data_IF_150124060258
#
_entry.id   IF_150124060258
#
_cell.length_a   1.000
_cell.length_b   1.000
_cell.length_c   1.000
_cell.angle_alpha   90.00
_cell.angle_beta   90.00
_cell.angle_gamma   90.00
#
_symmetry.space_group_name_H-M   'P 1'
#
loop_
_entity.id
_entity.type
_entity.pdbx_description
1 polymer ?
#
# COMPACT_ATOMS: atom_id res chain seq x y z
N UNK A 1 -9.87 21.29 6.37
CA UNK A 1 -9.57 20.84 7.79
C UNK A 1 -8.38 20.70 8.29
N UNK A 2 -7.21 21.06 8.96
CA UNK A 2 -5.97 20.99 9.47
C UNK A 2 -6.23 20.06 10.43
N UNK A 3 -5.52 18.95 9.85
CA UNK A 3 -5.23 17.91 10.91
C UNK A 3 -4.82 18.46 12.35
N UNK A 4 -5.36 17.93 13.85
CA UNK A 4 -4.11 18.24 14.78
C UNK A 4 -3.19 17.31 14.98
N UNK A 5 -2.11 17.90 14.68
CA UNK A 5 -0.68 17.40 14.79
C UNK A 5 -0.59 16.44 15.92
N UNK A 6 -0.74 14.88 15.87
CA UNK A 6 -0.50 13.97 16.80
C UNK A 6 0.18 13.97 17.39
N UNK A 7 1.11 13.90 18.97
CA UNK A 7 2.46 14.25 19.70
C UNK A 7 2.85 13.03 18.76
N UNK A 8 2.48 12.22 18.00
CA UNK A 8 3.12 10.83 17.44
C UNK A 8 4.03 11.35 16.14
N UNK A 9 3.29 12.01 15.55
CA UNK A 9 3.89 12.71 14.65
C UNK A 9 5.12 13.59 14.45
N UNK A 10 5.34 14.46 15.78
CA UNK A 10 5.76 15.47 16.06
C UNK A 10 7.24 14.56 16.69
N UNK A 11 7.14 13.51 17.10
CA UNK A 11 7.83 12.54 17.80
C UNK A 11 8.83 12.02 16.45
N UNK A 12 8.53 11.55 15.86
CA UNK A 12 8.84 10.58 14.69
C UNK A 12 9.15 11.46 13.87
N UNK A 13 8.88 12.82 13.83
CA UNK A 13 9.26 13.54 12.95
C UNK A 13 10.98 14.39 13.47
N UNK A 14 10.91 14.25 14.12
CA UNK A 14 12.22 14.59 15.27
C UNK A 14 13.78 13.08 15.22
N UNK A 15 12.71 11.81 15.58
CA UNK A 15 14.00 11.10 15.58
C UNK A 15 14.42 11.23 13.94
N UNK A 16 13.11 11.33 13.16
CA UNK A 16 13.83 10.89 11.77
C UNK A 16 15.28 11.69 11.18
N UNK A 17 14.81 13.17 11.86
CA UNK A 17 15.74 14.22 11.69
C UNK A 17 17.11 13.98 12.23
N UNK A 18 17.36 13.43 13.43
CA UNK A 18 18.26 12.63 14.28
C UNK A 18 18.54 11.58 13.50
N UNK A 19 18.41 10.68 12.53
CA UNK A 19 18.88 9.70 12.19
C UNK A 19 20.35 10.06 11.42
N UNK A 20 21.58 9.33 11.84
CA UNK A 20 22.66 9.35 11.21
C UNK A 20 22.79 8.59 10.07
N UNK A 21 23.04 8.10 8.60
CA UNK A 21 23.39 7.03 7.98
C UNK A 21 25.25 7.06 8.46
N UNK A 22 25.36 5.66 9.02
CA UNK A 22 26.62 5.21 9.02
C UNK A 22 26.99 3.96 9.68
N UNK A 23 27.69 3.50 8.80
CA UNK A 23 27.99 1.76 8.96
C UNK A 23 27.22 0.92 8.03
N UNK A 24 26.87 -0.16 8.49
CA UNK A 24 25.78 -1.70 7.83
C UNK A 24 24.27 -1.18 7.81
N UNK A 25 23.98 -1.43 7.14
CA UNK A 25 22.22 -1.76 6.46
C UNK A 25 21.77 -2.95 6.66
N UNK A 26 20.88 -3.23 7.69
CA UNK A 26 20.41 -3.99 8.49
C UNK A 26 19.14 -4.37 7.63
N UNK A 27 18.71 -4.37 6.92
CA UNK A 27 17.66 -4.50 6.14
C UNK A 27 16.50 -5.37 6.82
N UNK A 28 17.27 -6.71 6.35
CA UNK A 28 15.59 -7.29 6.78
C UNK A 28 15.74 -7.50 8.11
N UNK A 29 16.47 -7.31 8.84
CA UNK A 29 16.27 -7.42 10.42
C UNK A 29 15.53 -6.63 10.72
N UNK A 30 15.18 -5.10 10.01
CA UNK A 30 14.43 -4.85 10.53
C UNK A 30 13.18 -4.69 9.65
N UNK A 31 12.94 -5.28 8.39
CA UNK A 31 11.34 -5.70 8.25
C UNK A 31 11.13 -6.81 8.66
N UNK A 32 12.21 -7.85 9.67
CA UNK A 32 11.64 -8.86 10.50
C UNK A 32 10.85 -8.51 11.56
N UNK A 33 11.73 -7.17 12.32
CA UNK A 33 10.90 -6.60 13.47
C UNK A 33 9.85 -5.63 13.18
N UNK A 34 9.54 -4.91 11.92
CA UNK A 34 8.29 -4.64 11.50
C UNK A 34 7.45 -5.67 11.79
N UNK A 35 7.36 -6.94 10.86
CA UNK A 35 6.35 -7.73 11.04
C UNK A 35 5.75 -7.84 12.44
N UNK A 36 7.19 -8.71 13.04
CA UNK A 36 6.47 -8.86 14.54
C UNK A 36 5.90 -7.73 15.36
N UNK A 37 6.38 -6.66 15.04
CA UNK A 37 5.04 -5.64 15.31
C UNK A 37 3.74 -5.46 14.64
N UNK A 38 3.41 -5.34 13.81
CA UNK A 38 2.82 -5.36 13.26
C UNK A 38 1.48 -6.52 13.23
N UNK A 39 2.14 -7.77 13.37
CA UNK A 39 1.22 -9.13 13.87
C UNK A 39 0.95 -8.99 15.13
N UNK A 40 1.79 -8.53 16.66
CA UNK A 40 1.14 -8.40 17.55
C UNK A 40 0.13 -6.96 17.66
N UNK A 41 0.42 -5.97 17.19
CA UNK A 41 -0.50 -5.40 17.22
C UNK A 41 -1.38 -5.25 16.40
N UNK A 42 -1.74 -5.89 15.22
CA UNK A 42 -3.15 -6.36 14.67
C UNK A 42 -3.69 -7.45 15.08
N UNK A 43 -3.22 -7.93 16.49
CA UNK A 43 -4.18 -8.77 17.21
C UNK A 43 -5.13 -8.14 18.02
N UNK A 44 -5.23 -6.82 17.98
CA UNK A 44 -6.10 -5.76 18.35
C UNK A 44 -6.81 -5.36 17.29
N UNK A 45 -6.55 -5.59 16.07
CA UNK A 45 -7.40 -5.02 14.72
C UNK A 45 -7.60 -6.31 13.77
N UNK A 46 -8.11 -7.54 13.98
CA UNK A 46 -8.04 -8.41 13.34
C UNK A 46 -7.82 -8.37 11.68
N UNK A 47 -9.06 -7.52 11.32
CA UNK A 47 -9.62 -6.84 10.43
C UNK A 47 -8.66 -5.83 9.52
N UNK A 48 -7.90 -5.72 10.16
CA UNK A 48 -6.79 -4.49 9.73
C UNK A 48 -5.86 -5.27 9.02
N UNK A 49 -5.99 -4.55 7.29
CA UNK A 49 -4.30 -4.98 6.65
C UNK A 49 -3.00 -4.65 6.95
N UNK A 50 -2.22 -5.83 7.09
CA UNK A 50 -0.85 -5.18 7.33
C UNK A 50 -0.03 -4.64 6.45
N UNK A 51 0.52 -3.92 6.66
CA UNK A 51 1.32 -3.59 5.10
C UNK A 51 2.34 -2.62 5.99
N UNK A 52 3.94 -3.10 5.21
CA UNK A 52 5.41 -2.88 5.30
C UNK A 52 5.30 -1.36 4.40
N UNK A 53 6.03 -0.57 4.42
CA UNK A 53 6.12 0.30 2.84
C UNK A 53 7.68 0.37 3.41
N UNK A 54 8.64 -0.06 2.88
CA UNK A 54 10.20 -0.29 2.74
C UNK A 54 11.05 0.82 1.77
N UNK A 55 11.58 2.01 2.29
CA UNK A 55 12.23 2.53 1.59
C UNK A 55 13.88 2.23 1.89
N UNK A 56 14.45 2.26 0.72
CA UNK A 56 15.88 1.64 0.76
C UNK A 56 16.71 2.40 -0.31
N UNK A 57 17.95 2.71 -0.29
CA UNK A 57 19.03 2.93 -1.25
C UNK A 57 19.34 1.75 -1.73
N UNK A 58 19.94 1.00 -0.81
CA UNK A 58 21.22 0.16 -0.56
C UNK A 58 20.81 -1.57 -0.32
N UNK A 59 22.19 -2.30 -0.90
CA UNK A 59 22.17 -3.47 -0.22
C UNK A 59 22.04 -3.73 0.91
N UNK A 60 21.13 -4.90 1.19
CA UNK A 60 21.68 -5.25 2.73
C UNK A 60 22.65 -6.28 2.94
N UNK A 61 23.84 -5.59 4.10
CA UNK A 61 25.29 -5.71 4.04
C UNK A 61 25.52 -6.89 5.22
N UNK A 62 24.76 -6.86 6.54
CA UNK A 62 24.58 -6.90 7.48
C UNK A 62 23.74 -7.99 8.43
N UNK A 63 22.40 -8.37 7.79
CA UNK A 63 21.28 -8.84 8.64
C UNK A 63 21.61 -10.47 8.52
N UNK A 64 20.93 -10.55 9.86
CA UNK A 64 21.54 -11.94 10.48
C UNK A 64 20.02 -12.96 10.25
N UNK A 65 18.99 -12.43 9.03
CA UNK A 65 17.74 -12.83 8.71
C UNK A 65 18.22 -13.11 7.32
N UNK A 66 17.52 -14.22 6.78
CA UNK A 66 17.59 -14.62 5.29
C UNK A 66 16.76 -14.40 4.73
N UNK A 67 16.36 -13.35 4.01
CA UNK A 67 15.47 -13.02 3.04
C UNK A 67 13.93 -13.93 2.52
N UNK A 68 15.02 -15.07 2.55
CA UNK A 68 13.60 -16.32 1.99
C UNK A 68 12.91 -16.50 2.92
N UNK A 69 13.32 -16.75 4.08
CA UNK A 69 12.64 -17.19 5.67
C UNK A 69 11.89 -15.85 5.53
N UNK A 70 11.90 -14.93 5.89
CA UNK A 70 11.32 -13.72 6.26
C UNK A 70 10.39 -13.68 5.11
N UNK A 71 10.55 -13.64 4.04
CA UNK A 71 9.17 -13.93 3.17
C UNK A 71 8.54 -15.01 3.43
N UNK A 72 8.81 -16.02 4.12
CA UNK A 72 7.37 -16.89 4.04
C UNK A 72 7.51 -16.51 5.27
N UNK A 73 7.38 -15.74 6.53
CA UNK A 73 6.99 -15.79 7.26
C UNK A 73 6.08 -14.19 7.25
N UNK A 74 6.04 -13.73 6.28
CA UNK A 74 5.67 -12.21 5.82
C UNK A 74 4.14 -12.84 4.87
N UNK A 75 4.39 -13.71 4.66
CA UNK A 75 3.28 -14.77 3.67
C UNK A 75 2.19 -15.15 4.54
N UNK A 76 2.46 -16.23 5.46
CA UNK A 76 2.08 -16.53 6.35
C UNK A 76 1.34 -15.41 7.69
N UNK A 77 2.09 -14.60 7.83
CA UNK A 77 1.21 -13.43 8.58
C UNK A 77 0.42 -12.76 7.64
N UNK A 78 0.28 -12.65 6.45
CA UNK A 78 -0.82 -11.74 5.23
C UNK A 78 -0.45 -10.62 5.48
N UNK A 79 1.53 -10.49 5.34
CA UNK A 79 1.30 -9.04 5.82
C UNK A 79 2.48 -8.32 3.83
N UNK A 80 1.66 -7.50 3.62
CA UNK A 80 2.12 -7.11 2.31
C UNK A 80 3.14 -6.00 2.30
N UNK A 81 4.77 -6.33 1.58
CA UNK A 81 5.90 -5.14 1.47
C UNK A 81 5.61 -4.45 0.26
N UNK A 82 5.68 -2.91 0.01
CA UNK A 82 5.72 -1.96 -0.93
C UNK A 82 7.55 -1.78 -0.83
N UNK A 83 8.33 -1.96 -1.94
CA UNK A 83 9.53 -1.50 -1.52
C UNK A 83 9.51 -0.02 -2.84
N UNK A 84 10.59 0.74 -2.05
CA UNK A 84 10.35 2.13 -2.95
C UNK A 84 12.17 1.91 -2.81
N UNK A 85 12.61 1.36 -4.09
CA UNK A 85 14.44 1.27 -3.93
C UNK A 85 14.76 2.58 -4.27
N UNK A 86 15.75 3.76 -3.82
CA UNK A 86 16.38 5.19 -4.40
C UNK A 86 17.40 4.63 -4.85
N UNK A 87 18.05 5.62 -5.79
CA UNK A 87 19.43 5.59 -6.11
C UNK A 87 19.64 4.43 -7.21
N UNK A 88 20.87 4.39 -7.63
CA UNK A 88 20.91 3.42 -8.77
C UNK A 88 21.44 1.76 -8.36
N UNK A 89 21.39 1.55 -7.25
CA UNK A 89 21.33 -0.19 -6.96
C UNK A 89 20.38 -0.98 -7.05
N UNK A 90 21.01 -2.21 -7.86
CA UNK A 90 19.81 -3.01 -7.97
C UNK A 90 19.25 -3.61 -7.02
N UNK A 91 18.41 -3.31 -6.21
CA UNK A 91 17.68 -3.45 -5.24
C UNK A 91 16.65 -4.80 -5.88
N UNK A 92 17.00 -6.02 -6.42
CA UNK A 92 16.42 -7.00 -6.75
C UNK A 92 15.75 -8.00 -6.23
N UNK A 93 16.23 -7.94 -4.62
CA UNK A 93 15.85 -8.76 -3.66
C UNK A 93 14.55 -8.00 -2.83
N UNK A 94 14.93 -6.74 -2.59
CA UNK A 94 13.72 -5.85 -2.14
C UNK A 94 12.80 -6.09 -2.75
N UNK A 95 12.43 -6.28 -4.13
CA UNK A 95 11.72 -6.21 -5.34
C UNK A 95 10.79 -7.31 -5.20
N UNK A 96 11.92 -8.39 -5.26
CA UNK A 96 11.22 -9.82 -4.90
C UNK A 96 10.57 -9.95 -3.95
N UNK A 97 11.12 -9.92 -2.83
CA UNK A 97 10.21 -9.31 -1.38
C UNK A 97 8.02 -8.55 -1.76
N UNK A 98 8.40 -7.47 -2.24
CA UNK A 98 7.49 -7.20 -2.77
C UNK A 98 6.38 -7.98 -3.26
N UNK A 99 6.77 -8.61 -4.70
CA UNK A 99 6.58 -9.06 -5.32
C UNK A 99 6.05 -10.52 -4.95
N UNK A 100 6.51 -11.33 -4.46
CA UNK A 100 5.80 -12.54 -3.58
C UNK A 100 5.07 -12.25 -2.70
N UNK A 101 5.01 -10.58 -2.04
CA UNK A 101 3.83 -10.56 -0.75
C UNK A 101 2.63 -10.19 -1.62
N UNK A 102 2.87 -9.54 -3.22
CA UNK A 102 1.65 -8.73 -3.55
C UNK A 102 1.73 -7.31 -3.54
N UNK A 103 2.76 -6.76 -2.73
CA UNK A 103 2.94 -5.29 -2.97
C UNK A 103 3.82 -4.62 -4.03
N UNK A 104 3.63 -3.10 -4.05
CA UNK A 104 4.25 -2.36 -5.11
C UNK A 104 6.10 -2.65 -4.56
N UNK A 105 6.86 -2.66 -6.63
CA UNK A 105 7.91 -2.41 -6.63
C UNK A 105 8.50 -1.02 -7.25
N UNK A 106 8.59 -0.41 -6.31
CA UNK A 106 9.03 1.36 -7.48
C UNK A 106 10.39 1.12 -7.57
N UNK A 107 11.33 1.62 -8.36
CA UNK A 107 12.43 2.13 -8.54
C UNK A 107 12.50 3.43 -9.05
N UNK A 108 12.45 4.87 -8.16
CA UNK A 108 12.27 6.13 -8.84
C UNK A 108 13.61 6.43 -9.23
N UNK A 109 13.62 6.98 -10.52
CA UNK A 109 15.06 7.31 -11.25
C UNK A 109 15.30 9.30 -10.43
N UNK A 110 14.23 9.49 -10.16
CA UNK A 110 14.28 11.39 -9.50
C UNK A 110 13.54 11.09 -8.25
N UNK A 111 13.94 12.42 -7.38
CA UNK A 111 12.88 13.03 -6.68
C UNK A 111 11.69 13.03 -6.63
N UNK A 112 11.56 13.91 -7.79
CA UNK A 112 10.26 14.50 -8.46
C UNK A 112 9.51 12.99 -8.99
N UNK A 113 9.84 11.88 -9.68
CA UNK A 113 9.04 10.57 -9.61
C UNK A 113 8.88 9.81 -7.95
N UNK A 114 9.89 10.28 -6.70
CA UNK A 114 9.74 9.94 -5.55
C UNK A 114 7.97 10.57 -5.50
N UNK A 115 8.03 11.71 -5.50
CA UNK A 115 7.26 12.55 -4.94
C UNK A 115 5.74 11.98 -5.65
N UNK A 116 6.01 11.89 -7.16
CA UNK A 116 4.93 11.31 -7.93
C UNK A 116 3.80 10.31 -7.10
N UNK A 117 5.18 9.47 -7.13
CA UNK A 117 4.55 7.59 -6.65
C UNK A 117 3.85 8.09 -4.93
N UNK A 118 4.32 8.75 -4.17
CA UNK A 118 3.54 8.75 -2.76
C UNK A 118 2.47 10.10 -3.49
N UNK A 119 2.34 10.58 -4.35
CA UNK A 119 0.79 10.77 -4.46
C UNK A 119 -0.15 10.23 -4.93
N UNK A 120 -0.08 8.90 -5.41
CA UNK A 120 -0.94 7.89 -5.92
C UNK A 120 -1.51 8.03 -5.00
N UNK A 121 -3.29 6.94 -5.28
CA UNK A 121 -4.40 6.98 -4.23
C UNK A 121 -4.10 5.31 -3.81
N UNK A 122 -3.23 4.03 -4.51
CA UNK A 122 -3.15 3.19 -4.23
C UNK A 122 -1.70 2.46 -3.43
N UNK A 123 -0.99 3.88 -3.45
CA UNK A 123 -0.02 3.71 -2.56
C UNK A 123 -0.42 4.80 -1.25
N UNK A 124 -1.08 5.78 -1.11
CA UNK A 124 -1.68 6.07 0.00
C UNK A 124 -2.51 5.56 1.11
N UNK A 125 -3.40 4.85 0.36
CA UNK A 125 -4.84 3.78 1.00
C UNK A 125 -4.63 2.40 0.02
N UNK A 126 -4.38 1.48 1.02
CA UNK A 126 -4.45 0.40 1.24
C UNK A 126 -5.75 -0.15 0.32
N UNK A 127 -7.14 0.41 0.41
CA UNK A 127 -8.01 0.33 0.59
C UNK A 127 -8.73 0.18 -1.27
N UNK A 128 -7.76 1.55 -1.64
CA UNK A 128 -8.21 1.68 -3.23
C UNK A 128 -7.08 1.35 -4.11
N UNK A 129 -5.98 0.16 -3.49
CA UNK A 129 -6.26 -1.14 -4.26
C UNK A 129 -6.98 -1.70 -5.01
N UNK A 130 -6.50 -2.57 -6.18
CA UNK A 130 -6.74 -3.54 -6.53
C UNK A 130 -7.03 -5.03 -5.79
N UNK A 131 -7.99 -5.69 -5.90
CA UNK A 131 -7.65 -7.18 -4.84
C UNK A 131 -6.20 -7.80 -5.01
N UNK A 132 -5.78 -7.33 -3.93
CA UNK A 132 -4.36 -8.39 -3.96
C UNK A 132 -4.07 -9.51 -4.13
N UNK A 133 -3.90 -10.02 -5.37
CA UNK A 133 -3.15 -11.31 -6.38
C UNK A 133 -1.68 -11.53 -5.66
N UNK A 134 -1.87 -12.53 -4.71
CA UNK A 134 -0.12 -13.43 -5.02
C UNK A 134 0.08 -14.18 -5.91
N UNK A 135 0.98 -13.73 -6.73
CA UNK A 135 1.74 -14.83 -7.60
C UNK A 135 2.20 -15.86 -7.36
N UNK A 136 1.71 -16.85 -8.71
CA UNK A 136 2.08 -18.39 -8.05
C UNK A 136 3.05 -18.13 -7.83
N UNK A 137 4.50 -17.66 -8.23
CA UNK A 137 5.65 -17.81 -7.53
C UNK A 137 5.66 -17.92 -5.69
N UNK A 138 4.67 -17.50 -5.54
CA UNK A 138 4.76 -17.31 -3.52
C UNK A 138 4.42 -18.75 -3.55
N UNK A 139 3.67 -19.40 -4.44
CA UNK A 139 3.24 -21.30 -3.72
C UNK A 139 4.55 -22.10 -4.45
N UNK A 140 6.01 -21.47 -5.93
CA UNK A 140 6.34 -22.28 -6.20
C UNK A 140 7.21 -23.09 -5.01
N UNK A 141 7.95 -24.07 -5.00
CA UNK A 141 8.69 -24.72 -4.41
C UNK A 141 8.53 -24.43 -2.66
N UNK A 142 7.55 -25.57 -2.26
CA UNK A 142 6.84 -25.53 -1.45
C UNK A 142 7.92 -25.94 0.02
N UNK A 143 8.98 -26.88 -0.47
CA UNK A 143 9.84 -27.01 0.60
C UNK A 143 11.43 -26.23 0.75
N UNK A 144 11.36 -25.15 -0.27
CA UNK A 144 12.28 -24.86 -0.08
C UNK A 144 11.98 -23.39 -0.73
N UNK A 145 12.21 -22.48 0.18
CA UNK A 145 12.02 -20.94 0.44
C UNK A 145 13.15 -20.47 -0.56
N UNK A 146 14.16 -21.03 -0.32
CA UNK A 146 15.49 -20.26 -0.98
C UNK A 146 15.34 -20.43 -2.65
N UNK A 147 15.16 -21.69 -2.86
CA UNK A 147 14.73 -22.16 -4.51
C UNK A 147 13.62 -21.12 -5.30
N UNK A 148 12.65 -21.31 -4.23
CA UNK A 148 11.51 -20.06 -4.58
C UNK A 148 11.82 -18.66 -4.93
N UNK A 149 12.91 -18.19 -3.74
CA UNK A 149 13.27 -17.15 -4.13
C UNK A 149 14.35 -16.63 -5.20
N UNK A 150 15.20 -17.54 -5.00
CA UNK A 150 16.16 -17.13 -6.03
C UNK A 150 15.31 -17.22 -7.80
N UNK A 151 14.46 -18.46 -7.94
CA UNK A 151 13.83 -18.50 -9.46
C UNK A 151 12.65 -17.33 -9.67
N UNK A 152 12.50 -16.53 -8.68
CA UNK A 152 11.60 -15.51 -8.50
C UNK A 152 12.42 -14.05 -8.81
N UNK A 153 13.31 -13.71 -8.48
CA UNK A 153 13.80 -12.72 -8.78
C UNK A 153 13.93 -11.96 -10.18
N UNK A 154 13.98 -12.44 -11.13
CA UNK A 154 13.62 -12.09 -12.43
C UNK A 154 12.33 -11.96 -12.95
N UNK A 155 11.65 -12.21 -12.22
CA UNK A 155 10.18 -11.83 -12.72
C UNK A 155 9.58 -10.63 -11.47
N UNK A 156 10.78 -9.97 -10.53
CA UNK A 156 10.02 -8.57 -9.93
C UNK A 156 11.03 -7.25 -10.60
N UNK A 157 10.01 -6.92 -11.75
CA UNK A 157 10.44 -5.85 -12.52
C UNK A 157 10.00 -4.55 -11.62
N UNK A 158 10.20 -3.42 -11.72
CA UNK A 158 9.93 -2.54 -11.07
C UNK A 158 8.70 -1.88 -11.74
N UNK A 159 7.64 -1.40 -10.85
CA UNK A 159 6.58 -0.68 -11.59
C UNK A 159 6.81 0.96 -11.88
N UNK A 160 5.95 1.20 -13.32
CA UNK A 160 6.70 2.03 -13.87
C UNK A 160 5.40 3.21 -13.22
N UNK A 161 5.78 4.60 -13.13
CA UNK A 161 4.96 5.56 -12.85
C UNK A 161 5.56 6.74 -13.57
N UNK A 162 4.76 7.43 -14.50
CA UNK A 162 4.80 8.52 -15.49
C UNK A 162 3.46 9.30 -15.26
N UNK A 163 3.76 10.16 -16.31
CA UNK A 163 2.18 11.28 -15.91
C UNK A 163 1.31 10.61 -16.50
N UNK A 164 1.17 9.98 -17.44
CA UNK A 164 0.09 8.94 -18.08
C UNK A 164 -0.17 7.62 -17.34
N UNK A 165 1.30 6.93 -16.56
CA UNK A 165 0.95 5.69 -16.30
C UNK A 165 0.93 5.93 -14.82
N UNK A 166 -0.05 4.92 -14.42
CA UNK A 166 0.15 5.03 -12.92
C UNK A 166 -1.15 3.53 -12.41
N UNK A 167 -0.20 2.59 -11.27
CA UNK A 167 -0.91 1.45 -10.48
C UNK A 167 -2.54 2.11 -10.64
N UNK A 168 -3.30 1.16 -11.34
CA UNK A 168 -4.74 0.58 -11.27
C UNK A 168 -5.41 1.02 -10.08
N UNK A 169 -6.19 1.92 -9.64
CA UNK A 169 -7.02 1.90 -8.64
C UNK A 169 -7.85 0.71 -8.45
N UNK A 170 -8.26 0.64 -7.44
CA UNK A 170 -10.00 -0.46 -7.14
C UNK A 170 -10.54 -0.54 -7.97
N UNK A 171 -10.77 -0.59 -9.44
CA UNK A 171 -12.62 -0.85 -10.07
C UNK A 171 -13.42 -0.35 -8.78
N UNK A 172 -14.64 0.51 -9.06
CA UNK A 172 -16.17 0.86 -8.29
C UNK A 172 -16.82 -0.12 -9.30
N UNK A 173 -17.67 -1.12 -8.24
CA UNK A 173 -18.42 -1.96 -9.06
C UNK A 173 -19.35 -1.42 -10.00
N UNK A 174 -20.03 0.04 -9.84
CA UNK A 174 -20.66 0.78 -10.38
C UNK A 174 -20.55 1.48 -11.31
N UNK A 175 -19.22 1.43 -11.33
CA UNK A 175 -18.80 2.49 -12.72
C UNK A 175 -19.51 2.50 -14.15
N UNK A 176 -19.74 1.66 -14.41
CA UNK A 176 -20.78 1.47 -15.52
C UNK A 176 -21.97 1.27 -15.44
N UNK A 177 -22.31 1.34 -14.12
CA UNK A 177 -23.92 1.33 -14.23
C UNK A 177 -24.49 2.59 -15.16
N UNK A 178 -25.53 2.91 -15.08
CA UNK A 178 -26.51 3.84 -15.53
C UNK A 178 -26.65 4.95 -14.57
N UNK A 179 -25.76 6.15 -15.18
CA UNK A 179 -26.05 7.35 -14.18
C UNK A 179 -27.72 8.07 -14.01
N UNK A 180 -28.34 7.54 -13.14
CA UNK A 180 -29.83 8.01 -12.50
C UNK A 180 -29.22 9.21 -12.33
N UNK A 181 -29.82 10.80 -12.96
CA UNK A 181 -29.99 11.92 -12.44
C UNK A 181 -30.75 11.60 -11.13
N UNK A 182 -30.02 12.31 -10.38
CA UNK A 182 -31.04 12.65 -8.40
C UNK A 182 -31.86 13.13 -8.72
N UNK A 183 -32.49 13.92 -9.49
CA UNK A 183 -33.90 14.87 -10.01
C UNK A 183 -35.24 13.45 -10.75
N UNK A 184 -34.36 12.57 -10.96
CA UNK A 184 -35.43 11.29 -11.12
C UNK A 184 -36.02 10.11 -10.46
N UNK A 185 -34.94 10.12 -9.13
CA UNK A 185 -35.39 9.12 -8.29
C UNK A 185 -36.50 9.57 -7.18
N UNK A 186 -36.96 10.87 -7.35
CA UNK A 186 -38.22 11.98 -6.91
C UNK A 186 -39.25 11.02 -6.85
N UNK A 187 -40.00 10.75 -7.95
CA UNK A 187 -41.02 10.34 -8.34
C UNK A 187 -41.86 8.84 -8.12
N UNK A 188 -40.72 7.71 -7.81
CA UNK A 188 -41.01 6.63 -7.20
C UNK A 188 -40.99 6.39 -5.58
N UNK A 189 -42.04 6.28 -4.98
CA UNK A 189 -42.08 5.64 -3.72
C UNK A 189 -41.85 4.11 -3.81
N UNK A 190 -40.84 3.65 -3.12
CA UNK A 190 -40.36 2.49 -3.06
C UNK A 190 -39.83 2.08 -1.79
N UNK A 191 -40.83 1.04 -1.21
CA UNK A 191 -40.33 0.78 0.35
C UNK A 191 -39.83 -0.11 0.50
N UNK A 192 -38.25 0.19 0.92
CA UNK A 192 -37.17 -0.09 1.29
C UNK A 192 -36.35 0.79 2.95
N UNK A 193 -36.17 -0.36 3.85
CA UNK A 193 -35.73 0.78 4.92
C UNK A 193 -34.05 1.34 4.21
N UNK A 194 -34.54 2.71 4.06
CA UNK A 194 -33.63 3.53 3.97
C UNK A 194 -32.83 3.91 5.32
N UNK A 195 -31.35 3.84 4.63
CA UNK A 195 -30.92 3.84 5.64
C UNK A 195 -30.65 5.80 5.89
N UNK A 196 -31.35 5.82 7.09
CA UNK A 196 -31.49 7.73 7.03
C UNK A 196 -30.49 8.76 6.68
N UNK A 197 -29.30 8.06 7.12
CA UNK A 197 -28.14 9.08 7.17
C UNK A 197 -27.82 8.89 5.29
N UNK A 198 -28.19 7.79 4.60
CA UNK A 198 -28.15 8.55 3.07
C UNK A 198 -29.34 9.70 2.55
N UNK A 199 -30.59 9.42 2.92
CA UNK A 199 -31.48 9.91 2.55
C UNK A 199 -31.00 11.76 3.44
N UNK A 200 -30.58 12.06 4.19
CA UNK A 200 -30.34 13.39 4.74
C UNK A 200 -29.12 13.76 3.73
N UNK A 201 -28.75 12.97 3.61
CA UNK A 201 -27.25 13.68 2.70
C UNK A 201 -27.45 13.72 1.66
N UNK A 202 -28.58 12.67 0.46
CA UNK A 202 -29.28 13.04 -0.94
C UNK A 202 -30.27 14.79 -0.55
N UNK A 203 -30.47 14.58 0.20
CA UNK A 203 -31.63 15.79 0.83
C UNK A 203 -30.77 17.17 0.97
N UNK A 204 -29.87 17.54 1.26
CA UNK A 204 -28.40 18.28 1.73
C UNK A 204 -27.38 18.29 0.02
N UNK A 205 -27.72 17.27 -0.60
CA UNK A 205 -26.96 17.49 -2.01
C UNK A 205 -27.82 17.90 -2.58
N UNK A 206 -29.05 18.04 -2.83
CA UNK A 206 -29.95 18.94 -3.47
C UNK A 206 -30.27 20.19 -3.18
N UNK A 207 -30.50 20.52 -1.61
CA UNK A 207 -30.26 22.01 -1.81
C UNK A 207 -28.71 22.66 -2.12
N UNK A 208 -28.14 22.21 -1.85
CA UNK A 208 -26.51 22.73 -2.69
C UNK A 208 -26.53 22.97 -3.92
N UNK A 209 -27.31 22.10 -4.89
CA UNK A 209 -27.69 21.96 -6.32
C UNK A 209 -28.47 22.95 -6.63
N UNK A 210 -29.47 23.13 -5.90
CA UNK A 210 -30.72 23.94 -5.98
C UNK A 210 -31.01 25.74 -5.84
N UNK A 211 -29.41 25.96 -4.51
CA UNK A 211 -29.42 27.30 -4.43
C UNK A 211 -27.67 27.43 -4.26
N UNK A 212 -27.40 27.03 -5.48
CA UNK A 212 -25.44 28.10 -5.65
C UNK A 212 -25.63 28.86 -5.19
N UNK A 213 -24.49 29.05 -4.14
CA UNK A 213 -24.68 30.62 -3.55
C UNK A 213 -24.17 31.24 -4.21
N UNK A 214 -24.57 33.00 -4.54
CA UNK A 214 -24.36 33.54 -4.93
C UNK A 214 -22.85 34.25 -5.69
#
# INVERSE_FOLDING_TARGET
MSQKTTHAIKNSRHEVNRMRADGDTAQWDAVALANVQLVEYGRKFPDAQKRIICLSDGEDTTSSQKVAALCTSLLENHVIVDSICLGNEDNQDLRTVSYLTGGYKFQPESSEQAMAILEVEPVLSQLERPPIVVPTHSQSHPYDANLRFLFTRDEASPEVVAADIFPRGKELANIHDYFVQISSMSTTPQPAPVNTRTSRILTEIRSVAANPHP
#
